data_IF_923906279922
#
_entry.id   IF_923906279922
#
_cell.length_a   1.000
_cell.length_b   1.000
_cell.length_c   1.000
_cell.angle_alpha   90.00
_cell.angle_beta   90.00
_cell.angle_gamma   90.00
#
_symmetry.space_group_name_H-M   'P 1'
#
loop_
_entity.id
_entity.type
_entity.pdbx_description
1 polymer ?
#
# COMPACT_ATOMS: atom_id res chain seq x y z
N UNK A 1 -8.02 -13.81 6.61
CA UNK A 1 -8.45 -13.59 4.82
C UNK A 1 -9.75 -13.50 5.18
N UNK A 2 -10.94 -14.55 4.91
CA UNK A 2 -11.96 -14.62 5.75
C UNK A 2 -11.99 -14.35 7.45
N UNK A 3 -13.20 -14.17 8.15
CA UNK A 3 -13.00 -13.95 9.20
C UNK A 3 -12.74 -14.96 10.43
N UNK A 4 -12.25 -15.24 11.24
CA UNK A 4 -11.81 -16.06 12.43
C UNK A 4 -11.39 -14.85 13.46
N UNK A 5 -11.89 -15.03 14.70
CA UNK A 5 -11.77 -14.67 15.83
C UNK A 5 -10.18 -14.15 16.51
N UNK A 6 -9.24 -15.39 15.91
CA UNK A 6 -8.14 -15.69 16.31
C UNK A 6 -6.79 -14.62 14.95
N UNK A 7 -7.93 -14.57 13.32
CA UNK A 7 -7.56 -13.98 12.60
C UNK A 7 -7.25 -12.56 12.94
N UNK A 8 -5.98 -11.76 13.38
CA UNK A 8 -5.92 -10.39 13.19
C UNK A 8 -4.33 -9.73 12.80
N UNK A 9 -4.25 -9.15 12.79
CA UNK A 9 -2.91 -8.12 12.39
C UNK A 9 -2.98 -6.65 12.60
N UNK A 10 -1.89 -6.01 13.03
CA UNK A 10 -2.14 -4.59 13.50
C UNK A 10 -1.21 -3.54 11.67
N UNK A 11 -1.48 -2.27 11.81
CA UNK A 11 -1.64 -1.47 10.27
C UNK A 11 0.54 -1.63 10.75
N UNK A 12 0.82 -1.40 11.46
CA UNK A 12 2.28 -2.05 11.93
C UNK A 12 2.55 -3.16 11.02
N UNK A 13 2.45 -4.28 11.12
CA UNK A 13 2.68 -5.50 10.76
C UNK A 13 2.93 -5.76 8.98
N UNK A 14 1.13 -5.25 8.52
CA UNK A 14 1.24 -5.20 7.77
C UNK A 14 1.98 -4.21 6.94
N UNK A 15 2.42 -3.23 7.35
CA UNK A 15 3.82 -2.23 6.56
C UNK A 15 4.57 -3.10 6.93
N UNK A 16 5.43 -3.28 7.54
CA UNK A 16 6.48 -4.26 7.64
C UNK A 16 6.63 -5.65 6.69
N UNK A 17 5.70 -6.56 6.92
CA UNK A 17 5.61 -7.59 5.92
C UNK A 17 5.19 -7.05 4.09
N UNK A 18 4.59 -6.09 4.00
CA UNK A 18 4.67 -5.31 3.01
C UNK A 18 6.14 -4.62 2.33
N UNK A 19 6.49 -3.89 3.55
CA UNK A 19 8.29 -3.58 3.06
C UNK A 19 9.30 -4.55 2.58
N UNK A 20 9.17 -5.74 3.30
CA UNK A 20 9.60 -6.61 2.73
C UNK A 20 9.33 -7.69 1.92
N UNK A 21 8.20 -7.45 1.15
CA UNK A 21 7.67 -8.18 0.10
C UNK A 21 7.85 -7.37 -1.04
N UNK A 22 7.77 -6.03 -0.96
CA UNK A 22 8.36 -5.08 -1.57
C UNK A 22 9.61 -4.98 -2.05
N UNK A 23 10.25 -5.78 -1.41
CA UNK A 23 11.91 -5.98 -1.96
C UNK A 23 12.09 -6.85 -3.04
N UNK A 24 10.74 -7.95 -3.25
CA UNK A 24 10.78 -8.57 -4.23
C UNK A 24 10.65 -8.27 -5.40
N UNK A 25 11.12 -8.22 -6.95
CA UNK A 25 10.79 -7.76 -8.21
C UNK A 25 9.31 -8.15 -8.53
N UNK A 26 9.31 -10.02 -8.75
CA UNK A 26 7.93 -10.15 -9.02
C UNK A 26 6.42 -9.96 -7.94
N UNK A 27 7.29 -10.08 -6.93
CA UNK A 27 6.19 -9.14 -5.95
C UNK A 27 5.30 -8.11 -6.84
N UNK A 28 6.38 -6.78 -6.80
CA UNK A 28 5.89 -5.40 -7.26
C UNK A 28 5.44 -5.98 -8.86
N UNK A 29 5.54 -6.52 -9.56
CA UNK A 29 5.76 -6.96 -10.84
C UNK A 29 3.86 -7.36 -11.04
N UNK A 30 3.57 -7.98 -10.02
CA UNK A 30 2.09 -8.75 -9.70
C UNK A 30 1.17 -7.65 -9.19
N UNK A 31 1.73 -7.36 -8.34
CA UNK A 31 1.09 -5.82 -7.75
C UNK A 31 0.38 -4.81 -7.97
N UNK A 32 1.64 -4.13 -9.17
CA UNK A 32 1.51 -3.09 -9.79
C UNK A 32 0.64 -3.97 -10.96
N UNK A 33 0.11 -4.61 -11.93
CA UNK A 33 -0.36 -4.98 -12.60
C UNK A 33 -1.78 -4.76 -12.65
N UNK A 34 -2.46 -4.04 -13.70
CA UNK A 34 -3.80 -3.34 -13.61
C UNK A 34 -5.03 -4.48 -14.34
N UNK A 35 -4.22 -4.98 -15.15
CA UNK A 35 -5.57 -6.25 -15.51
C UNK A 35 -4.60 -7.33 -16.22
N UNK A 36 -5.03 -8.76 -16.18
CA UNK A 36 -4.24 -9.75 -16.94
C UNK A 36 -4.97 -10.40 -17.80
N UNK A 37 -4.97 -10.77 -18.89
CA UNK A 37 -5.53 -11.79 -19.29
C UNK A 37 -4.64 -13.71 -19.26
N UNK A 38 -5.73 -13.96 -18.87
CA UNK A 38 -5.00 -15.62 -19.23
C UNK A 38 -5.75 -16.73 -20.24
N UNK A 39 -5.26 -17.62 -20.58
CA UNK A 39 -5.59 -18.44 -21.60
C UNK A 39 -6.72 -19.64 -20.69
N UNK A 40 -7.62 -20.09 -21.10
CA UNK A 40 -8.43 -21.22 -20.33
C UNK A 40 -8.30 -22.25 -21.34
N UNK A 41 -8.43 -23.46 -20.89
CA UNK A 41 -7.78 -24.83 -21.45
C UNK A 41 -9.67 -24.93 -22.22
N UNK A 42 -9.67 -25.10 -23.41
CA UNK A 42 -11.69 -25.36 -23.73
C UNK A 42 -12.08 -24.09 -23.71
N UNK A 43 -11.95 -23.12 -23.45
CA UNK A 43 -12.26 -21.77 -22.76
C UNK A 43 -12.07 -20.53 -23.40
N UNK A 44 -12.88 -19.21 -23.54
CA UNK A 44 -12.47 -18.56 -23.98
C UNK A 44 -11.52 -17.53 -22.97
N UNK A 45 -10.39 -16.77 -23.23
CA UNK A 45 -9.60 -16.72 -22.55
C UNK A 45 -10.18 -15.53 -21.30
N UNK A 46 -9.72 -15.75 -20.29
CA UNK A 46 -10.18 -14.63 -18.70
C UNK A 46 -9.18 -13.09 -18.47
N UNK A 47 -9.97 -12.61 -18.09
CA UNK A 47 -9.33 -11.37 -17.63
C UNK A 47 -9.62 -10.76 -16.31
N UNK A 48 -9.03 -10.76 -15.77
CA UNK A 48 -8.68 -9.88 -14.26
C UNK A 48 -8.59 -8.66 -14.43
N UNK A 49 -9.09 -7.81 -13.52
CA UNK A 49 -8.78 -6.26 -13.32
C UNK A 49 -8.33 -6.30 -11.66
N UNK A 50 -7.49 -5.62 -11.43
CA UNK A 50 -7.10 -5.25 -10.33
C UNK A 50 -8.07 -4.36 -9.06
N UNK A 51 -8.54 -4.59 -8.21
CA UNK A 51 -9.72 -4.02 -7.95
C UNK A 51 -9.05 -2.44 -6.33
N UNK A 52 -7.82 -2.41 -6.75
CA UNK A 52 -6.94 -1.41 -6.04
C UNK A 52 -7.11 -0.18 -7.77
N UNK A 53 -8.15 0.86 -7.20
CA UNK A 53 -8.01 2.20 -7.96
C UNK A 53 -7.36 2.61 -7.47
N UNK A 54 -5.99 3.08 -6.81
CA UNK A 54 -5.08 3.89 -6.71
C UNK A 54 -4.02 3.96 -7.61
N UNK A 55 -4.07 1.96 -8.56
CA UNK A 55 -3.25 1.95 -9.46
C UNK A 55 -3.45 3.15 -10.25
N UNK A 56 -4.98 3.35 -10.97
CA UNK A 56 -5.47 4.60 -12.38
C UNK A 56 -5.42 5.41 -11.59
N UNK A 57 -5.96 5.92 -10.49
CA UNK A 57 -6.16 7.33 -10.31
C UNK A 57 -4.94 8.02 -9.28
N UNK A 58 -4.14 7.72 -8.33
CA UNK A 58 -3.28 7.99 -7.80
C UNK A 58 -1.49 8.09 -8.56
N UNK A 59 -1.21 9.40 -8.51
CA UNK A 59 -0.14 9.33 -9.15
C UNK A 59 1.53 8.63 -8.45
N UNK A 60 1.89 7.87 -9.22
CA UNK A 60 2.75 6.90 -8.73
C UNK A 60 2.69 5.69 -7.79
N UNK A 61 1.10 5.67 -7.61
CA UNK A 61 0.44 4.07 -7.50
C UNK A 61 1.35 2.84 -7.86
N UNK A 62 1.74 1.84 -6.72
CA UNK A 62 2.49 1.04 -7.60
C UNK A 62 2.21 -0.45 -6.75
N UNK A 63 1.05 0.08 -5.85
CA UNK A 63 0.21 -1.56 -5.43
C UNK A 63 -0.38 -1.29 -3.79
N UNK A 64 -0.87 -2.29 -3.14
CA UNK A 64 -0.92 -3.49 -2.87
C UNK A 64 -2.06 -3.78 -2.85
N UNK A 65 -2.91 -4.04 -2.30
CA UNK A 65 -4.19 -4.77 -1.97
C UNK A 65 -5.02 -4.73 -1.26
N UNK A 66 -6.28 -4.53 -1.66
CA UNK A 66 -7.64 -4.54 -0.78
C UNK A 66 -7.96 -5.80 0.17
N UNK A 67 -8.53 -5.15 1.08
CA UNK A 67 -9.72 -5.92 1.82
C UNK A 67 -11.13 -5.68 2.01
N UNK A 68 -11.81 -6.93 2.82
CA UNK A 68 -13.09 -6.89 3.06
C UNK A 68 -13.96 -7.62 3.53
N UNK A 69 -13.87 -8.21 4.78
CA UNK A 69 -15.11 -8.53 5.60
C UNK A 69 -15.80 -7.68 6.54
N UNK A 70 -17.46 -8.02 6.82
CA UNK A 70 -18.06 -7.51 7.66
C UNK A 70 -17.32 -7.04 8.95
N UNK A 71 -16.63 -7.95 9.34
CA UNK A 71 -15.65 -7.20 11.03
C UNK A 71 -14.18 -6.28 10.84
N UNK A 72 -13.92 -6.63 9.67
CA UNK A 72 -13.03 -5.97 9.21
C UNK A 72 -13.39 -4.14 8.92
N UNK A 73 -13.97 -3.83 7.87
CA UNK A 73 -14.85 -3.15 7.34
C UNK A 73 -13.62 -3.05 6.12
N UNK A 74 -13.29 -1.83 5.10
CA UNK A 74 -12.99 -2.07 4.28
C UNK A 74 -11.53 -2.02 5.13
N UNK A 75 -10.42 -2.55 4.09
CA UNK A 75 -8.87 -2.33 4.38
C UNK A 75 -8.36 -1.83 3.08
N UNK A 76 -7.23 -1.19 2.84
CA UNK A 76 -6.17 -1.05 1.87
C UNK A 76 -4.89 -1.08 2.55
N UNK A 77 -3.61 -1.87 1.86
CA UNK A 77 -2.75 -1.68 1.83
C UNK A 77 -2.17 -0.49 0.29
N UNK A 78 -1.54 0.30 0.67
CA UNK A 78 -1.39 0.79 -0.38
C UNK A 78 0.31 1.24 -0.56
N UNK A 79 0.89 1.58 -1.40
CA UNK A 79 2.37 1.63 -1.93
C UNK A 79 2.12 2.57 -3.48
N UNK A 80 3.11 3.65 -2.90
CA UNK A 80 3.50 4.89 -4.51
C UNK A 80 5.36 4.89 -4.12
N UNK A 81 5.54 5.36 -5.47
CA UNK A 81 6.86 5.73 -5.54
C UNK A 81 7.56 7.05 -5.94
N UNK A 82 7.40 8.07 -5.50
CA UNK A 82 7.71 9.33 -6.45
C UNK A 82 9.44 9.84 -5.56
N UNK A 83 10.35 10.27 -6.84
CA UNK A 83 11.85 10.74 -6.79
C UNK A 83 12.48 9.37 -6.14
N UNK A 84 11.92 7.95 -6.27
CA UNK A 84 12.90 7.26 -5.64
C UNK A 84 12.70 6.44 -4.30
N UNK A 85 11.52 7.81 -3.76
CA UNK A 85 11.27 6.99 -2.42
C UNK A 85 9.90 6.23 -2.71
N UNK A 86 9.51 5.54 -2.06
CA UNK A 86 8.66 4.40 -1.93
C UNK A 86 8.10 4.68 -0.42
N UNK A 87 6.28 5.18 -0.63
CA UNK A 87 5.75 5.21 0.71
C UNK A 87 4.71 3.91 0.87
N UNK A 88 4.49 3.49 2.02
CA UNK A 88 3.47 2.17 2.26
C UNK A 88 2.38 2.84 3.12
N UNK A 89 1.00 3.04 3.03
CA UNK A 89 0.50 3.39 3.24
C UNK A 89 -1.08 2.79 3.65
N UNK A 90 -1.05 2.18 5.39
CA UNK A 90 -1.95 0.95 5.69
C UNK A 90 -3.13 1.76 6.65
N UNK A 91 -4.52 1.19 6.04
CA UNK A 91 -5.91 1.97 6.30
C UNK A 91 -6.22 0.38 6.51
N UNK A 92 -7.14 0.75 7.91
CA UNK A 92 -7.78 -0.47 8.45
C UNK A 92 -8.96 0.24 8.89
N UNK A 93 -10.01 -0.59 8.69
CA UNK A 93 -11.85 -0.04 9.20
C UNK A 93 -12.42 0.82 8.36
N UNK A 94 -12.05 1.06 7.12
CA UNK A 94 -12.31 3.08 7.28
C UNK A 94 -13.59 2.76 5.70
N UNK A 95 -14.21 4.17 5.96
CA UNK A 95 -15.46 4.16 5.12
C UNK A 95 -15.41 4.23 3.51
N UNK A 96 -13.99 5.18 3.58
CA UNK A 96 -13.24 5.69 2.46
C UNK A 96 -12.03 5.54 2.38
N UNK A 97 -11.73 3.98 2.38
CA UNK A 97 -9.84 3.62 2.23
C UNK A 97 -9.74 3.96 1.26
N UNK A 98 -9.61 4.28 0.04
CA UNK A 98 -8.89 5.33 -1.23
C UNK A 98 -8.73 6.63 -0.83
N UNK A 99 -9.96 7.30 -0.37
CA UNK A 99 -9.26 8.41 0.03
C UNK A 99 -8.41 8.76 1.22
N UNK A 100 -8.81 7.90 2.43
CA UNK A 100 -7.80 7.73 3.56
C UNK A 100 -6.64 7.42 2.84
N UNK A 101 -5.76 6.68 2.06
CA UNK A 101 -5.06 6.41 1.81
C UNK A 101 -4.18 7.05 0.14
N UNK A 102 -4.74 7.92 -0.26
CA UNK A 102 -4.25 8.84 -0.71
C UNK A 102 -3.69 10.51 -0.12
N UNK A 103 -4.48 10.50 1.10
CA UNK A 103 -4.49 11.74 1.86
C UNK A 103 -2.73 10.97 2.71
N UNK A 104 -2.87 10.15 2.95
CA UNK A 104 -1.64 9.35 4.05
C UNK A 104 -0.20 9.36 3.26
N UNK A 105 -0.83 8.82 1.90
CA UNK A 105 0.43 9.22 0.79
C UNK A 105 0.91 10.22 0.48
N UNK A 106 0.12 11.49 0.41
CA UNK A 106 0.24 12.64 0.25
C UNK A 106 1.01 13.85 1.33
N UNK A 107 0.49 13.28 2.42
CA UNK A 107 1.06 13.49 3.66
C UNK A 107 2.44 13.47 4.20
N UNK A 108 2.45 11.81 3.38
CA UNK A 108 4.14 11.34 3.42
C UNK A 108 5.05 11.92 2.57
N UNK A 109 4.43 12.15 1.55
CA UNK A 109 5.82 12.75 0.59
C UNK A 109 5.71 14.32 0.82
N UNK A 110 4.79 14.91 1.31
CA UNK A 110 5.03 16.88 1.20
C UNK A 110 6.20 16.60 2.83
N UNK A 111 6.31 15.76 3.64
CA UNK A 111 7.01 15.94 4.57
C UNK A 111 8.53 15.01 4.19
N UNK A 112 8.66 14.50 3.22
CA UNK A 112 9.82 13.62 2.71
C UNK A 112 9.91 13.77 1.65
N UNK A 113 10.61 15.50 1.22
CA UNK A 113 11.27 15.83 -0.16
C UNK A 113 11.80 14.77 -0.86
N UNK A 114 11.97 14.71 -2.33
CA UNK A 114 13.13 14.36 -3.11
C UNK A 114 14.22 14.47 -2.24
N UNK A 115 15.15 13.00 -2.38
CA UNK A 115 16.58 13.26 -1.47
C UNK A 115 16.79 11.85 -0.95
N UNK A 116 18.21 11.62 -0.97
CA UNK A 116 18.44 10.15 0.66
C UNK A 116 17.82 9.97 1.46
N UNK A 117 16.83 9.28 2.04
CA UNK A 117 16.74 9.00 2.89
C UNK A 117 18.01 8.92 4.06
N UNK A 118 17.44 9.88 5.00
CA UNK A 118 18.88 9.74 6.13
C UNK A 118 18.08 9.09 7.41
N UNK A 119 18.82 8.59 8.32
CA UNK A 119 18.50 7.68 9.37
C UNK A 119 17.95 8.71 10.42
N UNK A 120 17.99 10.54 10.85
CA UNK A 120 16.73 11.28 11.35
C UNK A 120 15.50 11.46 10.31
N UNK A 121 15.65 11.16 9.30
CA UNK A 121 14.34 10.96 9.19
C UNK A 121 13.31 9.95 9.25
N UNK A 122 13.67 8.90 9.41
CA UNK A 122 12.66 8.07 9.70
C UNK A 122 12.78 7.87 11.69
N UNK A 123 13.57 8.67 12.05
CA UNK A 123 12.97 9.11 13.63
C UNK A 123 12.14 10.08 13.86
N UNK A 124 11.84 10.52 12.50
CA UNK A 124 10.46 11.68 12.57
C UNK A 124 9.17 11.25 11.77
N UNK A 125 8.41 10.72 12.51
CA UNK A 125 7.24 10.32 11.58
C UNK A 125 6.17 11.03 12.47
N UNK A 126 6.09 11.89 11.42
CA UNK A 126 5.10 13.30 12.10
C UNK A 126 3.41 12.12 12.34
N UNK A 127 2.80 11.94 13.36
CA UNK A 127 1.33 11.97 13.69
C UNK A 127 0.75 13.01 13.36
N UNK A 128 -0.03 12.23 12.43
CA UNK A 128 -1.25 12.84 11.84
C UNK A 128 -1.96 13.95 12.75
N UNK A 129 -1.99 15.28 13.13
CA UNK A 129 -2.24 15.80 14.20
C UNK A 129 -4.20 16.05 14.01
N UNK A 130 -4.81 15.82 12.61
CA UNK A 130 -6.42 16.18 12.36
C UNK A 130 -6.94 15.10 11.82
N UNK A 131 -6.50 13.67 11.80
CA UNK A 131 -7.21 12.40 11.16
C UNK A 131 -7.67 11.89 12.32
N UNK A 132 -9.15 11.50 12.49
CA UNK A 132 -9.58 10.97 12.88
C UNK A 132 -9.20 10.06 14.25
N UNK A 133 -9.27 10.01 15.29
CA UNK A 133 -8.34 8.83 16.03
C UNK A 133 -8.87 7.73 16.23
N UNK A 134 -9.33 6.76 15.37
CA UNK A 134 -9.22 5.54 14.33
C UNK A 134 -8.56 5.37 13.29
N UNK A 135 -7.68 6.25 12.37
CA UNK A 135 -6.73 6.32 11.60
C UNK A 135 -5.36 5.56 11.82
N UNK A 136 -5.31 4.60 12.03
CA UNK A 136 -4.52 3.90 12.67
C UNK A 136 -3.08 4.30 11.94
N UNK A 137 -2.23 5.14 12.44
CA UNK A 137 -1.00 4.85 12.50
C UNK A 137 -0.02 4.49 10.93
N UNK A 138 0.46 5.93 10.62
CA UNK A 138 1.53 5.85 9.53
C UNK A 138 2.51 4.79 9.68
N UNK A 139 3.47 4.36 8.75
CA UNK A 139 4.41 3.80 9.18
C UNK A 139 4.79 3.54 7.46
N UNK A 140 5.96 4.70 7.49
CA UNK A 140 6.79 5.11 6.52
C UNK A 140 8.11 4.18 6.63
N UNK A 141 8.16 3.10 5.64
CA UNK A 141 8.87 2.23 5.55
C UNK A 141 9.67 2.51 4.09
N UNK A 142 10.78 3.29 4.12
CA UNK A 142 11.93 3.33 3.38
C UNK A 142 12.74 2.53 2.75
N UNK A 143 12.42 2.02 0.87
CA UNK A 143 13.42 0.83 0.79
C UNK A 143 14.69 1.20 -0.48
N UNK A 144 15.24 1.44 -0.11
CA UNK A 144 16.60 1.98 -1.22
C UNK A 144 15.97 1.12 -2.28
N UNK A 145 16.55 1.79 -3.81
CA UNK A 145 16.60 1.06 -5.29
C UNK A 145 17.36 0.39 -4.93
N UNK A 146 17.07 -1.33 -5.46
CA UNK A 146 18.36 -2.26 -5.62
C UNK A 146 18.97 -1.67 -7.13
N UNK A 147 20.37 -1.67 -7.26
CA UNK A 147 20.77 -1.48 -8.11
C UNK A 147 20.48 -1.64 -9.64
N UNK A 148 20.25 -1.14 -10.84
CA UNK A 148 20.05 -1.62 -11.69
C UNK A 148 21.09 -2.92 -12.22
N UNK A 149 20.77 -4.19 -12.49
CA UNK A 149 21.36 -5.03 -13.20
C UNK A 149 21.14 -5.06 -15.03
#
# INVERSE_FOLDING_TARGET
GLYDRAHYSTAYDLALITRAAMQNPSFRAIVQTRAWTFAVHGKRPRRLVNHNRLLARYPGADGVKTGYVHQSGQTLVASATHHGIRLIAVVLHSRDVYGDAARLLDFGFAHHPPGPVTASDLRRSPEPRSMAPWITRLVLLFLPRPPLA
#
